data_IF_279197202076
#
_entry.id   IF_279197202076
#
_cell.length_a   1.000
_cell.length_b   1.000
_cell.length_c   1.000
_cell.angle_alpha   90.00
_cell.angle_beta   90.00
_cell.angle_gamma   90.00
#
_symmetry.space_group_name_H-M   'P 1'
#
loop_
_entity.id
_entity.type
_entity.pdbx_description
1 polymer ?
#
# COMPACT_ATOMS: atom_id res chain seq x y z
N UNK A 1 42.97 -10.36 -34.93
CA UNK A 1 41.88 -11.14 -34.25
C UNK A 1 41.77 -11.99 -32.92
N UNK A 2 43.02 -12.33 -32.65
CA UNK A 2 43.55 -12.68 -31.18
C UNK A 2 43.35 -11.76 -29.95
N UNK A 3 44.62 -10.82 -30.45
CA UNK A 3 44.92 -9.32 -29.49
C UNK A 3 43.57 -8.80 -29.17
N UNK A 4 42.40 -8.14 -30.20
CA UNK A 4 41.33 -7.38 -29.93
C UNK A 4 40.60 -7.99 -28.96
N UNK A 5 40.11 -9.51 -28.40
CA UNK A 5 39.39 -10.39 -27.97
C UNK A 5 40.33 -10.25 -26.69
N UNK A 6 41.72 -10.18 -26.77
CA UNK A 6 42.33 -10.41 -25.22
C UNK A 6 41.62 -8.67 -24.86
N UNK A 7 42.28 -8.33 -25.29
CA UNK A 7 41.94 -6.04 -24.89
C UNK A 7 40.44 -5.77 -24.46
N UNK A 8 39.05 -6.93 -24.78
CA UNK A 8 38.01 -6.82 -24.41
C UNK A 8 37.53 -7.83 -23.36
N UNK A 9 38.15 -8.57 -23.13
CA UNK A 9 38.19 -9.22 -21.87
C UNK A 9 38.49 -8.96 -20.71
N UNK A 10 39.98 -8.15 -20.80
CA UNK A 10 40.41 -7.52 -20.05
C UNK A 10 39.65 -6.13 -19.29
N UNK A 11 38.99 -5.21 -20.65
CA UNK A 11 38.52 -4.52 -20.12
C UNK A 11 36.78 -4.66 -19.58
N UNK A 12 36.08 -6.09 -19.76
CA UNK A 12 34.89 -6.52 -19.44
C UNK A 12 35.35 -6.95 -17.68
N UNK A 13 36.48 -7.34 -17.28
CA UNK A 13 36.74 -7.84 -16.26
C UNK A 13 36.79 -6.46 -15.32
N UNK A 14 37.70 -5.52 -15.76
CA UNK A 14 37.73 -4.28 -14.95
C UNK A 14 36.55 -3.43 -15.01
N UNK A 15 35.13 -4.04 -15.37
CA UNK A 15 34.08 -3.29 -16.01
C UNK A 15 33.82 -3.82 -14.53
N UNK A 16 33.01 -5.54 -14.62
CA UNK A 16 32.82 -6.01 -13.43
C UNK A 16 33.43 -6.09 -11.88
N UNK A 17 34.36 -5.52 -11.90
CA UNK A 17 35.02 -4.86 -10.97
C UNK A 17 34.52 -3.97 -10.03
N UNK A 18 34.50 -3.20 -10.86
CA UNK A 18 34.18 -1.63 -10.58
C UNK A 18 32.90 -1.80 -10.45
N UNK A 19 31.90 -2.63 -11.23
CA UNK A 19 30.29 -2.80 -11.09
C UNK A 19 30.39 -3.32 -9.28
N UNK A 20 31.11 -4.40 -9.15
CA UNK A 20 31.22 -4.64 -7.70
C UNK A 20 31.58 -3.93 -6.65
N UNK A 21 32.25 -3.13 -6.86
CA UNK A 21 32.82 -2.05 -5.80
C UNK A 21 31.72 -0.67 -5.70
N UNK A 22 31.41 -0.75 -6.67
CA UNK A 22 29.86 0.18 -7.10
C UNK A 22 28.72 -0.24 -5.73
N UNK A 23 28.38 -1.27 -6.28
CA UNK A 23 27.59 -2.16 -5.42
C UNK A 23 27.66 -1.88 -3.77
N UNK A 24 28.77 -2.13 -3.49
CA UNK A 24 29.50 -2.59 -2.08
C UNK A 24 29.11 -0.70 -1.82
N UNK A 25 29.23 0.15 -2.30
CA UNK A 25 28.97 1.67 -1.71
C UNK A 25 27.86 2.22 -1.77
N UNK A 26 27.04 1.42 -3.05
CA UNK A 26 25.78 1.74 -2.89
C UNK A 26 25.13 1.16 -1.45
N UNK A 27 25.44 0.08 -1.25
CA UNK A 27 24.17 -0.57 0.27
C UNK A 27 25.39 0.28 1.10
N UNK A 28 26.64 0.68 1.23
CA UNK A 28 26.94 1.51 2.37
C UNK A 28 26.22 3.18 2.52
N UNK A 29 26.02 3.82 1.35
CA UNK A 29 25.32 5.08 1.20
C UNK A 29 23.44 4.68 1.63
N UNK A 30 22.81 3.51 1.24
CA UNK A 30 21.74 2.92 1.53
C UNK A 30 21.68 3.08 3.46
N UNK A 31 22.10 2.42 3.53
CA UNK A 31 22.89 2.16 5.35
C UNK A 31 22.68 3.56 5.66
N UNK A 32 23.87 4.22 5.39
CA UNK A 32 24.23 5.78 5.90
C UNK A 32 22.34 6.20 5.44
N UNK A 33 21.74 6.66 4.66
CA UNK A 33 20.59 7.23 4.58
C UNK A 33 19.55 6.48 5.50
N UNK A 34 19.54 5.17 5.85
CA UNK A 34 18.68 4.30 6.43
C UNK A 34 18.99 4.96 8.21
N UNK A 35 19.94 5.13 8.32
CA UNK A 35 20.53 5.28 9.99
C UNK A 35 20.40 7.36 9.88
N UNK A 36 20.43 8.21 8.52
CA UNK A 36 20.40 9.56 8.60
C UNK A 36 18.63 9.37 9.15
N UNK A 37 17.75 8.52 8.40
CA UNK A 37 16.37 8.84 8.11
C UNK A 37 15.77 8.55 10.07
N UNK A 38 16.56 7.67 10.27
CA UNK A 38 16.36 7.14 12.01
C UNK A 38 16.42 8.71 12.85
N UNK A 39 18.13 8.99 12.50
CA UNK A 39 17.99 10.22 13.12
C UNK A 39 17.38 11.33 13.66
N UNK A 40 16.73 11.74 12.33
CA UNK A 40 15.89 12.49 11.67
C UNK A 40 14.39 12.49 12.49
N UNK A 41 14.15 11.53 12.31
CA UNK A 41 12.91 10.93 13.21
C UNK A 41 13.07 11.11 14.58
N UNK A 42 14.29 10.57 15.31
CA UNK A 42 14.39 10.42 16.96
C UNK A 42 14.33 12.02 17.31
N UNK A 43 15.09 13.16 16.14
CA UNK A 43 14.85 14.31 16.70
C UNK A 43 13.76 14.89 16.33
N UNK A 44 13.39 14.76 15.63
CA UNK A 44 11.72 15.44 15.25
C UNK A 44 10.78 15.30 15.86
N UNK A 45 10.61 13.58 16.72
CA UNK A 45 9.91 12.79 18.23
C UNK A 45 10.80 13.91 19.40
N UNK A 46 11.73 14.28 19.71
CA UNK A 46 12.48 15.49 20.71
C UNK A 46 12.24 16.69 19.94
N UNK A 47 12.19 17.37 19.28
CA UNK A 47 11.48 18.20 19.12
C UNK A 47 10.01 18.85 19.50
N UNK A 48 9.30 17.72 18.89
CA UNK A 48 7.56 17.82 19.36
C UNK A 48 7.57 17.64 20.59
N UNK A 49 8.18 16.91 21.65
CA UNK A 49 8.45 16.56 23.10
C UNK A 49 8.79 17.86 23.85
N UNK A 50 10.04 19.06 23.34
CA UNK A 50 9.82 19.87 23.75
C UNK A 50 9.31 21.44 23.37
N UNK A 51 8.33 21.16 22.49
CA UNK A 51 7.81 22.66 22.08
C UNK A 51 6.14 22.68 23.13
N UNK A 52 5.88 22.21 23.90
CA UNK A 52 5.52 22.80 25.46
C UNK A 52 5.45 23.93 25.64
N UNK A 53 4.36 25.14 25.67
CA UNK A 53 3.90 26.15 25.95
C UNK A 53 4.34 26.78 27.64
N UNK A 54 5.77 26.74 27.98
CA UNK A 54 5.65 27.46 29.17
C UNK A 54 4.90 28.43 29.73
N UNK A 55 4.17 27.96 30.35
CA UNK A 55 3.07 28.65 31.75
C UNK A 55 3.91 28.73 32.83
N UNK A 56 3.84 30.25 33.47
CA UNK A 56 4.17 30.26 34.44
C UNK A 56 4.10 30.22 35.99
N UNK A 57 4.25 29.39 36.44
CA UNK A 57 3.90 29.59 38.08
C UNK A 57 3.46 30.25 38.81
N UNK A 58 2.31 30.94 39.02
CA UNK A 58 2.32 31.78 40.38
C UNK A 58 1.85 31.07 41.80
N UNK A 59 2.63 30.96 42.53
CA UNK A 59 2.77 31.31 44.19
C UNK A 59 1.72 30.45 44.86
N UNK A 60 2.36 29.69 45.72
CA UNK A 60 2.07 29.62 47.32
C UNK A 60 1.89 28.32 47.67
N UNK A 61 2.70 27.62 49.00
CA UNK A 61 1.84 26.85 49.21
C UNK A 61 2.72 25.18 50.06
N UNK A 62 3.69 26.09 51.17
CA UNK A 62 4.79 25.20 52.34
C UNK A 62 4.21 23.69 52.22
N UNK A 63 4.87 22.39 53.02
CA UNK A 63 6.18 22.43 54.02
C UNK A 63 6.23 20.98 53.86
N UNK A 64 7.44 20.23 54.09
CA UNK A 64 8.21 19.30 55.21
C UNK A 64 7.91 18.09 54.91
N UNK A 65 9.25 17.06 54.65
CA UNK A 65 9.92 16.05 55.01
C UNK A 65 9.16 15.16 56.29
N UNK A 66 9.18 13.83 55.72
CA UNK A 66 8.99 12.29 57.15
C UNK A 66 9.48 10.93 56.19
N UNK A 67 10.64 10.88 56.63
CA UNK A 67 10.69 9.52 56.72
C UNK A 67 10.31 8.36 57.49
N UNK A 68 9.72 7.32 57.06
CA UNK A 68 10.51 5.80 57.75
C UNK A 68 8.71 4.63 57.46
N UNK A 69 9.56 3.43 56.62
CA UNK A 69 9.39 2.35 57.05
C UNK A 69 8.37 1.63 57.05
N UNK A 70 7.86 0.09 55.86
CA UNK A 70 7.48 -0.72 55.52
C UNK A 70 6.00 -1.15 56.43
N UNK A 71 5.26 -1.81 55.17
CA UNK A 71 4.68 -3.30 54.81
C UNK A 71 4.20 -3.01 53.91
N UNK A 72 4.75 -4.32 52.55
CA UNK A 72 4.85 -5.45 52.35
C UNK A 72 3.79 -6.06 51.97
N UNK A 73 3.27 -6.01 50.55
CA UNK A 73 2.62 -7.42 49.96
C UNK A 73 3.20 -7.57 48.73
N UNK A 74 3.60 -8.63 48.57
CA UNK A 74 4.52 -9.61 47.69
C UNK A 74 3.40 -9.91 46.21
N UNK A 75 4.74 -9.27 45.24
CA UNK A 75 4.66 -10.60 43.78
C UNK A 75 5.53 -9.75 42.49
N UNK A 76 6.33 -10.93 42.27
CA UNK A 76 7.43 -10.53 42.25
C UNK A 76 7.50 -10.57 40.63
N UNK A 77 8.05 -9.17 39.75
CA UNK A 77 8.48 -9.29 38.37
C UNK A 77 9.80 -10.39 38.26
N UNK A 78 9.80 -10.40 36.62
CA UNK A 78 10.72 -10.35 36.07
C UNK A 78 11.01 -11.27 34.68
N UNK A 79 10.35 -11.35 33.72
CA UNK A 79 10.87 -12.25 32.71
C UNK A 79 12.35 -12.58 32.29
N UNK A 80 13.08 -13.36 32.62
CA UNK A 80 14.51 -13.65 32.63
C UNK A 80 14.59 -14.05 31.12
N UNK A 81 15.63 -13.67 30.85
CA UNK A 81 16.30 -13.34 29.36
C UNK A 81 16.68 -14.76 28.68
N UNK A 82 16.78 -15.84 29.76
CA UNK A 82 17.55 -17.29 29.71
C UNK A 82 16.38 -18.13 28.84
N UNK A 83 14.89 -18.33 28.97
CA UNK A 83 13.79 -19.26 28.33
C UNK A 83 14.08 -19.39 26.85
N UNK A 84 15.00 -18.66 26.31
CA UNK A 84 14.90 -18.52 24.79
C UNK A 84 16.18 -19.58 24.43
N UNK A 85 16.77 -19.98 24.98
CA UNK A 85 18.16 -21.00 24.81
C UNK A 85 17.85 -21.97 24.84
N UNK A 86 17.16 -22.77 25.01
CA UNK A 86 17.27 -24.34 25.41
C UNK A 86 16.45 -25.10 25.09
N UNK A 87 16.36 -24.69 23.61
CA UNK A 87 15.79 -26.03 22.52
C UNK A 87 15.88 -25.43 21.28
N UNK A 88 17.27 -25.80 21.27
CA UNK A 88 17.95 -26.08 20.20
C UNK A 88 19.09 -27.25 20.57
N UNK A 89 18.50 -28.27 20.02
CA UNK A 89 19.27 -29.68 19.73
C UNK A 89 18.38 -30.88 19.59
N UNK A 90 17.80 -31.50 18.20
CA UNK A 90 17.77 -32.56 17.78
C UNK A 90 16.12 -32.80 18.04
N UNK A 91 15.60 -32.57 16.96
CA UNK A 91 15.64 -33.52 15.69
C UNK A 91 14.84 -32.95 14.24
N UNK A 92 14.90 -33.16 13.83
CA UNK A 92 13.85 -32.72 11.92
C UNK A 92 12.66 -33.30 12.05
N UNK A 93 11.51 -32.67 12.24
CA UNK A 93 10.27 -33.09 11.14
C UNK A 93 9.18 -31.84 11.66
N UNK A 94 9.55 -30.93 10.30
CA UNK A 94 8.11 -29.63 10.84
C UNK A 94 7.14 -30.43 10.25
N UNK A 95 6.24 -30.14 10.66
CA UNK A 95 4.58 -30.12 10.32
C UNK A 95 3.93 -29.03 9.63
N UNK A 96 3.83 -29.09 8.33
CA UNK A 96 3.16 -28.12 8.09
C UNK A 96 1.93 -27.88 8.23
N UNK A 97 1.55 -26.08 8.63
CA UNK A 97 0.42 -26.17 9.34
C UNK A 97 -0.79 -26.07 8.67
N UNK A 98 -0.83 -27.00 7.38
CA UNK A 98 -1.69 -27.30 6.51
C UNK A 98 -2.91 -27.70 6.95
N UNK A 99 -2.85 -28.93 7.99
CA UNK A 99 -3.42 -30.14 8.27
C UNK A 99 -4.38 -30.19 9.37
N UNK A 100 -4.97 -28.92 10.38
CA UNK A 100 -5.29 -28.46 11.53
C UNK A 100 -6.81 -27.60 11.51
N UNK A 101 -7.16 -27.68 9.84
CA UNK A 101 -8.47 -26.68 9.89
C UNK A 101 -9.52 -28.11 8.80
N UNK A 102 -9.91 -28.73 9.57
CA UNK A 102 -10.77 -29.45 9.20
C UNK A 102 -12.41 -29.40 9.52
N UNK A 103 -13.29 -28.31 9.67
CA UNK A 103 -14.66 -29.09 10.64
C UNK A 103 -15.10 -30.03 9.88
N UNK A 104 -15.94 -30.66 10.55
CA UNK A 104 -16.54 -31.80 10.16
C UNK A 104 -18.02 -31.44 9.00
N UNK A 105 -17.68 -31.65 8.00
CA UNK A 105 -18.49 -31.31 6.60
C UNK A 105 -19.23 -32.72 5.90
N UNK A 106 -20.27 -32.70 5.73
CA UNK A 106 -21.20 -33.46 5.15
C UNK A 106 -20.51 -34.10 3.91
N UNK A 107 -20.57 -35.20 3.51
CA UNK A 107 -20.13 -35.64 2.74
C UNK A 107 -19.99 -35.05 1.02
N UNK A 108 -20.91 -34.34 0.31
CA UNK A 108 -20.98 -33.56 -0.68
C UNK A 108 -20.18 -32.42 -0.76
N UNK A 109 -19.16 -31.83 -0.03
CA UNK A 109 -18.59 -30.59 -0.40
C UNK A 109 -17.02 -31.31 -0.47
N UNK A 110 -16.53 -32.51 -0.89
CA UNK A 110 -15.43 -33.00 -1.68
C UNK A 110 -14.39 -32.41 -2.36
N UNK A 111 -15.78 -32.05 -3.68
CA UNK A 111 -15.12 -31.24 -4.82
C UNK A 111 -14.23 -29.55 -4.62
N UNK A 112 -14.33 -28.79 -2.86
CA UNK A 112 -13.59 -27.65 -3.38
C UNK A 112 -12.31 -27.32 -2.69
N UNK A 113 -11.99 -28.42 -2.31
CA UNK A 113 -10.34 -28.72 -1.15
C UNK A 113 -9.29 -28.73 -2.53
N UNK A 114 -9.16 -27.98 -3.07
CA UNK A 114 -7.84 -28.10 -4.17
C UNK A 114 -7.02 -26.31 -3.25
N UNK A 115 -6.09 -26.10 -2.13
CA UNK A 115 -5.26 -25.70 -1.29
C UNK A 115 -4.85 -24.59 -3.00
N UNK A 116 -5.17 -22.98 -2.87
CA UNK A 116 -4.74 -22.10 -3.36
C UNK A 116 -3.13 -21.84 -3.73
N UNK A 117 -2.25 -22.72 -4.50
CA UNK A 117 -1.29 -22.55 -4.38
C UNK A 117 -0.86 -21.21 -5.50
N UNK A 118 -0.17 -20.19 -5.05
CA UNK A 118 0.56 -19.30 -5.80
C UNK A 118 1.57 -19.40 -6.70
N UNK A 119 2.00 -19.75 -7.69
CA UNK A 119 2.54 -19.99 -8.51
C UNK A 119 3.91 -18.70 -9.15
N UNK A 120 5.00 -18.24 -9.36
CA UNK A 120 5.07 -17.40 -10.25
C UNK A 120 5.15 -17.55 -11.03
N UNK A 121 4.14 -16.39 -12.18
CA UNK A 121 3.80 -16.87 -13.66
C UNK A 121 5.08 -16.16 -14.27
N UNK A 122 5.30 -14.66 -14.02
CA UNK A 122 6.13 -13.73 -14.81
C UNK A 122 6.99 -12.90 -14.04
N UNK A 123 8.06 -12.17 -14.24
CA UNK A 123 8.86 -11.60 -13.93
C UNK A 123 9.03 -10.58 -14.23
N UNK A 124 8.77 -9.24 -13.76
CA UNK A 124 8.53 -7.99 -14.99
C UNK A 124 10.08 -7.32 -14.21
N UNK A 125 11.03 -6.87 -15.21
CA UNK A 125 11.92 -6.46 -14.87
C UNK A 125 12.76 -4.89 -16.24
N UNK A 126 12.75 -4.18 -15.49
CA UNK A 126 12.87 -2.93 -16.35
C UNK A 126 13.00 -1.53 -15.12
N UNK A 127 12.79 -1.66 -13.67
CA UNK A 127 12.85 -0.73 -12.55
C UNK A 127 14.32 -0.62 -12.23
N UNK A 128 15.13 0.45 -11.77
CA UNK A 128 16.64 0.65 -11.57
C UNK A 128 16.56 0.58 -9.69
N UNK A 129 15.61 1.00 -9.24
CA UNK A 129 15.14 0.99 -7.90
C UNK A 129 14.13 -0.15 -7.21
N UNK A 130 13.94 0.27 -5.87
CA UNK A 130 13.13 -0.37 -5.35
C UNK A 130 11.55 -0.16 -5.59
N UNK A 131 11.06 -1.05 -5.91
CA UNK A 131 9.09 -0.62 -6.22
C UNK A 131 8.52 -0.47 -5.45
N UNK A 132 7.60 0.49 -5.10
CA UNK A 132 7.20 1.08 -3.70
C UNK A 132 5.46 0.96 -4.03
N UNK A 133 5.09 0.72 -5.23
CA UNK A 133 3.94 0.57 -5.34
C UNK A 133 3.37 -0.20 -6.64
N UNK A 134 2.56 -0.99 -6.85
CA UNK A 134 1.88 -1.48 -8.56
C UNK A 134 0.31 -1.60 -8.21
N UNK A 135 -0.12 -1.28 -9.27
CA UNK A 135 -1.81 -1.18 -9.53
C UNK A 135 -1.93 -1.69 -10.83
N UNK A 136 -2.94 -2.85 -11.11
CA UNK A 136 -3.82 -3.15 -12.17
C UNK A 136 -4.93 -1.49 -12.74
N UNK A 137 -4.42 -1.35 -13.94
CA UNK A 137 -5.55 -0.45 -14.87
C UNK A 137 -7.01 -1.56 -14.20
N UNK A 138 -8.20 -0.58 -13.83
CA UNK A 138 -9.80 -0.78 -14.36
C UNK A 138 -10.07 -2.11 -15.04
N UNK A 139 -9.30 -1.80 -16.34
CA UNK A 139 -9.32 -2.96 -17.79
C UNK A 139 -9.07 -4.09 -17.75
N UNK A 140 -7.96 -4.01 -16.31
CA UNK A 140 -7.28 -5.65 -16.46
C UNK A 140 -5.64 -5.66 -17.15
N UNK A 141 -6.08 -5.22 -18.18
CA UNK A 141 -4.96 -5.03 -19.38
C UNK A 141 -3.35 -4.35 -18.90
N UNK A 142 -3.48 -3.26 -18.20
CA UNK A 142 -2.48 -2.53 -17.88
C UNK A 142 -1.84 -3.00 -16.44
N UNK A 143 -0.72 -2.62 -16.12
CA UNK A 143 0.00 -2.84 -14.86
C UNK A 143 1.07 -1.54 -14.83
N UNK A 144 0.25 -0.51 -13.86
CA UNK A 144 1.64 0.17 -13.38
C UNK A 144 2.47 0.17 -12.43
N UNK A 145 3.26 0.84 -12.08
CA UNK A 145 4.43 0.47 -11.15
C UNK A 145 5.40 1.60 -11.20
N UNK A 146 5.53 1.75 -9.94
CA UNK A 146 6.30 3.27 -9.24
C UNK A 146 7.22 2.94 -8.36
N UNK A 147 8.64 3.44 -8.80
CA UNK A 147 9.56 3.08 -8.05
C UNK A 147 10.99 4.65 -7.47
N UNK A 148 11.91 3.88 -6.70
CA UNK A 148 12.74 5.01 -6.15
C UNK A 148 14.07 5.48 -7.62
N UNK A 149 13.21 4.64 -8.55
CA UNK A 149 14.09 5.21 -10.16
C UNK A 149 13.33 6.71 -10.12
N UNK A 150 12.80 7.09 -9.66
CA UNK A 150 11.60 8.21 -9.96
C UNK A 150 11.15 8.28 -11.27
N UNK A 151 10.50 6.85 -11.76
CA UNK A 151 9.53 6.93 -13.11
C UNK A 151 8.62 5.63 -12.72
N UNK A 152 7.71 6.09 -13.47
CA UNK A 152 5.93 5.16 -13.51
C UNK A 152 6.53 4.11 -14.57
N UNK A 153 6.58 2.58 -14.12
CA UNK A 153 6.32 1.79 -15.32
C UNK A 153 5.62 1.16 -15.90
N UNK A 154 4.91 1.61 -16.95
CA UNK A 154 3.69 0.75 -17.72
C UNK A 154 4.04 -0.36 -18.35
N UNK A 155 2.72 -1.26 -17.85
CA UNK A 155 3.22 -3.34 -18.34
C UNK A 155 1.83 -3.63 -18.90
N UNK A 156 1.92 -4.37 -20.63
CA UNK A 156 0.79 -5.22 -20.55
C UNK A 156 1.03 -6.48 -20.39
N UNK A 157 -0.12 -6.98 -19.33
CA UNK A 157 -0.15 -8.23 -18.66
C UNK A 157 -0.81 -9.37 -19.41
N UNK A 158 -1.61 -8.74 -20.65
CA UNK A 158 -2.46 -10.10 -21.28
C UNK A 158 -1.20 -10.55 -21.95
N UNK A 159 0.00 -10.07 -22.30
CA UNK A 159 0.93 -10.99 -23.55
C UNK A 159 1.63 -12.28 -22.38
N UNK A 160 0.80 -13.66 -22.77
CA UNK A 160 1.42 -14.85 -22.43
C UNK A 160 3.01 -15.02 -22.31
N UNK A 161 4.03 -14.49 -23.40
CA UNK A 161 5.38 -14.87 -23.49
C UNK A 161 6.15 -13.83 -23.28
N UNK A 162 5.95 -12.66 -22.91
CA UNK A 162 7.10 -11.70 -22.83
C UNK A 162 5.77 -10.25 -22.23
N UNK A 163 5.76 -10.25 -20.81
CA UNK A 163 4.89 -8.93 -20.23
C UNK A 163 6.09 -7.81 -21.01
N UNK A 164 5.76 -7.10 -21.72
CA UNK A 164 6.25 -5.54 -22.26
C UNK A 164 6.35 -4.51 -21.72
N UNK A 165 7.51 -3.67 -20.93
CA UNK A 165 7.39 -2.57 -21.03
C UNK A 165 6.53 -1.77 -21.99
N UNK A 166 5.38 -1.36 -21.46
CA UNK A 166 5.10 -0.37 -23.01
C UNK A 166 5.62 1.11 -22.85
N UNK A 167 5.64 1.49 -21.66
CA UNK A 167 6.13 3.18 -21.32
C UNK A 167 6.77 3.70 -20.26
N UNK A 168 7.89 4.55 -20.30
CA UNK A 168 8.38 5.11 -19.24
C UNK A 168 7.95 6.26 -19.30
N UNK A 169 7.32 6.46 -17.54
CA UNK A 169 7.18 8.08 -17.32
C UNK A 169 8.05 8.34 -16.22
N UNK A 170 8.49 9.15 -17.25
CA UNK A 170 10.41 9.83 -15.82
C UNK A 170 10.17 11.41 -15.88
N UNK A 171 9.24 11.71 -15.37
CA UNK A 171 9.31 13.03 -14.91
C UNK A 171 9.20 13.80 -13.67
N UNK A 172 9.51 12.85 -12.96
CA UNK A 172 9.64 12.98 -11.30
C UNK A 172 10.86 13.14 -11.41
N UNK A 173 11.48 13.96 -9.99
CA UNK A 173 12.47 14.64 -9.59
C UNK A 173 12.57 13.31 -8.44
N UNK A 174 11.72 12.79 -7.82
CA UNK A 174 12.13 12.10 -7.04
C UNK A 174 10.94 10.57 -6.83
N UNK A 175 11.53 9.38 -5.53
CA UNK A 175 10.72 8.56 -5.70
C UNK A 175 9.04 8.65 -6.01
N UNK A 176 8.57 7.73 -6.53
CA UNK A 176 7.34 7.02 -7.15
C UNK A 176 6.68 6.55 -6.01
N UNK A 177 6.34 6.83 -5.01
CA UNK A 177 5.45 6.12 -3.57
C UNK A 177 3.76 5.68 -3.72
N UNK A 178 3.12 6.15 -4.78
CA UNK A 178 2.21 5.17 -5.03
C UNK A 178 1.33 5.94 -6.60
N UNK A 179 0.41 4.90 -7.04
CA UNK A 179 -0.12 5.10 -8.25
C UNK A 179 -1.29 5.54 -8.12
N UNK A 180 -2.51 5.83 -8.91
CA UNK A 180 -3.49 5.44 -9.02
C UNK A 180 -4.25 5.67 -10.74
N UNK A 181 -5.14 4.78 -10.79
CA UNK A 181 -5.74 4.70 -12.12
C UNK A 181 -7.26 5.20 -12.38
N UNK A 182 -7.51 5.54 -13.63
CA UNK A 182 -9.13 6.83 -13.30
C UNK A 182 -9.84 4.97 -13.91
N UNK A 183 -10.58 5.33 -13.76
CA UNK A 183 -12.27 4.04 -13.85
C UNK A 183 -11.97 3.85 -15.30
N UNK A 184 -11.55 4.52 -16.26
CA UNK A 184 -11.57 4.32 -17.39
C UNK A 184 -10.37 3.93 -17.95
N UNK A 185 -8.88 3.94 -17.17
CA UNK A 185 -7.85 3.38 -17.75
C UNK A 185 -7.22 4.05 -18.68
N UNK A 186 -7.45 5.20 -18.71
CA UNK A 186 -7.14 6.34 -20.24
C UNK A 186 -6.03 7.45 -19.04
N UNK A 187 -6.32 7.61 -17.81
CA UNK A 187 -5.26 8.57 -17.62
C UNK A 187 -5.13 7.97 -15.70
N UNK A 188 -3.47 8.29 -15.33
CA UNK A 188 -3.27 7.38 -14.06
C UNK A 188 -2.46 8.88 -13.13
N UNK A 189 -2.65 8.41 -12.43
CA UNK A 189 -1.77 9.90 -11.28
C UNK A 189 -0.65 9.10 -10.93
N UNK A 190 0.23 9.66 -10.12
CA UNK A 190 1.27 9.47 -9.93
C UNK A 190 1.80 10.14 -8.30
N UNK A 191 1.92 9.90 -7.25
CA UNK A 191 2.40 10.59 -6.24
C UNK A 191 3.62 10.28 -5.79
N UNK A 192 4.48 11.80 -5.92
CA UNK A 192 5.77 11.48 -5.44
C UNK A 192 6.61 12.32 -4.13
N UNK A 193 7.59 11.95 -3.28
CA UNK A 193 8.07 12.67 -2.44
C UNK A 193 8.88 14.12 -3.33
N UNK A 194 8.80 14.52 -4.53
CA UNK A 194 8.78 15.76 -4.84
C UNK A 194 8.14 16.75 -4.63
N UNK A 195 7.10 16.61 -4.17
CA UNK A 195 5.82 17.36 -3.59
C UNK A 195 5.11 17.28 -4.51
N UNK A 196 4.81 16.47 -5.74
CA UNK A 196 4.36 16.46 -6.55
C UNK A 196 3.05 15.38 -7.14
N UNK A 197 2.11 15.91 -7.67
CA UNK A 197 1.17 14.49 -8.06
C UNK A 197 1.45 14.77 -9.69
N UNK A 198 1.46 14.18 -10.63
CA UNK A 198 1.59 13.93 -12.15
C UNK A 198 0.55 13.33 -12.46
N UNK A 199 -0.10 13.64 -13.54
CA UNK A 199 -1.36 13.00 -14.00
C UNK A 199 -0.74 12.86 -15.49
N UNK A 200 -1.19 11.51 -16.22
CA UNK A 200 -0.81 11.01 -17.51
C UNK A 200 -1.68 10.67 -18.35
N UNK A 201 -1.47 10.85 -19.65
CA UNK A 201 -2.46 10.40 -21.10
C UNK A 201 -1.30 8.81 -21.00
N UNK A 202 -2.21 7.76 -20.59
CA UNK A 202 -1.89 6.21 -20.82
C UNK A 202 -1.59 6.11 -22.03
N UNK A 203 -2.60 6.52 -23.24
CA UNK A 203 -2.53 6.27 -24.17
C UNK A 203 -1.28 6.87 -25.24
N UNK A 204 -0.49 8.23 -25.06
CA UNK A 204 0.09 9.00 -25.51
C UNK A 204 1.92 8.97 -24.70
N UNK A 205 1.34 8.05 -23.52
CA UNK A 205 2.65 7.98 -22.61
C UNK A 205 3.12 9.69 -22.26
N UNK A 206 2.04 10.49 -21.74
CA UNK A 206 2.57 11.75 -21.71
C UNK A 206 1.89 12.89 -20.77
N UNK A 207 2.63 13.72 -20.09
CA UNK A 207 2.67 14.33 -18.69
C UNK A 207 1.22 15.22 -19.27
N UNK A 208 0.36 15.23 -18.67
CA UNK A 208 -0.64 15.67 -19.39
C UNK A 208 -1.11 17.02 -18.19
N UNK A 209 -0.86 17.02 -16.58
CA UNK A 209 -1.07 18.08 -15.77
C UNK A 209 -0.07 17.22 -14.32
N UNK A 210 0.52 18.54 -13.84
CA UNK A 210 1.48 18.38 -12.81
C UNK A 210 0.67 19.52 -11.64
N UNK A 211 0.54 18.91 -10.08
CA UNK A 211 0.37 19.68 -9.04
C UNK A 211 0.87 19.02 -7.87
N UNK A 212 1.76 20.66 -7.72
CA UNK A 212 2.24 20.85 -6.31
C UNK A 212 1.52 21.15 -5.40
N UNK A 213 2.06 20.26 -4.47
CA UNK A 213 1.30 20.10 -2.81
C UNK A 213 2.31 20.69 -1.77
N UNK A 214 1.91 20.90 -0.63
CA UNK A 214 2.94 21.67 0.20
C UNK A 214 3.38 20.17 1.01
N UNK A 215 4.50 19.92 1.38
CA UNK A 215 4.93 18.62 1.97
C UNK A 215 4.82 17.03 0.98
N UNK A 216 5.65 15.94 1.38
CA UNK A 216 5.90 14.72 0.53
C UNK A 216 4.27 14.04 0.61
N UNK A 217 4.01 14.11 -1.00
CA UNK A 217 2.91 13.36 -1.25
C UNK A 217 2.80 11.87 -1.07
N UNK A 218 2.03 10.88 -0.01
CA UNK A 218 2.47 9.58 0.46
C UNK A 218 1.72 9.04 -0.57
N UNK A 219 -0.09 9.43 -0.49
CA UNK A 219 -1.02 8.57 -1.26
C UNK A 219 -1.79 9.21 -2.36
N UNK A 220 -2.65 8.94 -2.88
CA UNK A 220 -2.93 9.26 -4.22
C UNK A 220 -4.46 8.32 -4.67
N UNK A 221 -5.70 8.58 -5.17
CA UNK A 221 -6.50 8.11 -5.41
C UNK A 221 -7.49 8.93 -6.35
N UNK A 222 -7.98 8.04 -7.25
CA UNK A 222 -9.02 8.82 -8.48
C UNK A 222 -10.22 8.57 -7.15
N UNK A 223 -11.52 9.56 -7.36
CA UNK A 223 -12.31 9.06 -7.08
C UNK A 223 -13.48 7.79 -7.97
N UNK A 224 -13.90 6.51 -7.80
CA UNK A 224 -14.09 5.45 -8.40
C UNK A 224 -15.56 5.92 -8.76
N UNK A 225 -16.48 7.10 -8.58
CA UNK A 225 -17.87 7.45 -9.10
C UNK A 225 -17.46 8.55 -9.97
N UNK A 226 -16.21 9.32 -10.05
CA UNK A 226 -15.94 10.59 -10.54
C UNK A 226 -14.30 10.57 -11.10
N UNK A 227 -14.31 10.61 -12.85
CA UNK A 227 -13.19 10.63 -12.83
C UNK A 227 -12.14 11.84 -12.84
N UNK A 228 -12.93 12.87 -12.82
CA UNK A 228 -12.51 14.09 -13.15
C UNK A 228 -12.07 14.68 -11.45
N UNK A 229 -12.34 13.81 -10.20
CA UNK A 229 -12.26 14.12 -8.79
C UNK A 229 -10.99 12.73 -8.40
N UNK A 230 -10.18 13.58 -7.49
CA UNK A 230 -8.77 12.54 -6.93
C UNK A 230 -8.59 13.80 -5.73
N UNK A 231 -8.27 12.33 -4.99
CA UNK A 231 -8.02 12.91 -3.70
C UNK A 231 -5.95 12.57 -3.38
N UNK A 232 -5.41 13.93 -2.14
CA UNK A 232 -4.12 13.55 -1.94
C UNK A 232 -3.82 13.59 -0.58
N UNK A 233 -3.13 12.38 -0.30
CA UNK A 233 -2.45 11.98 1.18
C UNK A 233 -1.20 12.78 1.41
N UNK A 234 -0.62 13.94 2.40
CA UNK A 234 0.59 13.88 2.46
C UNK A 234 1.17 14.01 4.05
N UNK A 235 2.54 14.04 3.71
CA UNK A 235 3.41 14.26 5.20
C UNK A 235 2.96 15.36 6.16
N UNK A 236 2.56 16.62 5.29
CA UNK A 236 2.18 18.02 5.77
C UNK A 236 0.76 17.54 6.45
N UNK A 237 0.34 16.65 7.04
CA UNK A 237 -0.99 16.31 7.79
C UNK A 237 -2.09 16.92 6.78
N UNK A 238 -1.94 17.05 5.28
CA UNK A 238 -2.96 17.46 4.84
C UNK A 238 -3.76 16.25 3.57
N UNK A 239 -4.97 16.51 3.69
CA UNK A 239 -5.49 16.07 2.86
C UNK A 239 -6.57 16.93 1.36
N UNK A 240 -5.95 16.86 0.71
CA UNK A 240 -6.25 17.90 -0.55
C UNK A 240 -7.30 17.11 -1.55
N UNK A 241 -8.45 18.13 -1.99
CA UNK A 241 -9.52 17.25 -2.59
C UNK A 241 -9.04 18.35 -4.19
N UNK A 242 -9.14 17.25 -5.34
CA UNK A 242 -8.82 18.57 -6.19
C UNK A 242 -9.78 17.95 -7.75
N UNK A 243 -10.25 18.44 -8.26
CA UNK A 243 -10.81 18.76 -9.37
C UNK A 243 -9.86 18.40 -10.66
N UNK A 244 -9.80 17.59 -11.67
CA UNK A 244 -8.78 17.65 -13.00
C UNK A 244 -8.97 19.39 -13.53
N UNK A 245 -10.40 19.84 -13.46
CA UNK A 245 -10.22 21.02 -14.46
C UNK A 245 -10.08 22.31 -13.16
N UNK A 246 -10.32 22.39 -12.17
CA UNK A 246 -10.29 23.59 -11.11
C UNK A 246 -9.02 23.43 -10.12
N UNK A 247 -8.19 22.21 -10.02
CA UNK A 247 -7.12 22.33 -9.47
C UNK A 247 -7.55 21.81 -8.07
N UNK A 248 -6.95 22.37 -7.01
CA UNK A 248 -7.00 22.23 -5.71
C UNK A 248 -8.65 22.89 -5.00
N UNK A 249 -9.57 22.02 -4.90
CA UNK A 249 -10.99 22.72 -4.28
C UNK A 249 -10.92 22.86 -3.02
N UNK A 250 -10.14 21.81 -2.49
CA UNK A 250 -10.15 21.91 -0.52
C UNK A 250 -9.27 21.27 -0.11
N UNK A 251 -8.60 21.99 1.20
CA UNK A 251 -8.01 21.20 1.91
C UNK A 251 -7.94 21.43 3.57
N UNK A 252 -8.24 19.42 3.49
CA UNK A 252 -8.45 19.31 5.33
C UNK A 252 -7.68 19.13 6.19
N UNK A 253 -7.33 19.60 7.16
CA UNK A 253 -5.85 19.51 8.04
C UNK A 253 -6.42 18.05 8.84
N UNK A 254 -5.65 17.08 8.88
CA UNK A 254 -5.46 16.13 9.81
C UNK A 254 -4.26 16.30 10.62
N UNK A 255 -4.55 15.46 11.79
CA UNK A 255 -3.81 15.52 13.00
C UNK A 255 -2.51 14.76 13.02
N UNK A 256 -2.11 14.08 11.66
CA UNK A 256 -1.40 13.44 11.71
C UNK A 256 -0.80 13.04 10.45
N UNK A 257 0.40 12.85 9.97
CA UNK A 257 0.81 12.33 8.57
C UNK A 257 0.02 11.83 8.08
N UNK A 258 -0.76 11.45 6.62
CA UNK A 258 -1.75 10.93 6.02
C UNK A 258 -0.85 9.46 5.47
N UNK A 259 -0.63 8.30 5.68
CA UNK A 259 0.25 7.31 4.95
C UNK A 259 -0.39 6.61 4.09
N UNK A 260 -1.85 6.46 3.98
CA UNK A 260 -3.13 6.14 2.98
C UNK A 260 -3.87 6.49 2.72
N UNK A 261 -4.77 6.41 1.77
CA UNK A 261 -6.16 6.62 1.27
C UNK A 261 -6.83 5.52 0.67
N UNK A 262 -7.75 5.82 1.07
CA UNK A 262 -9.17 4.79 0.31
C UNK A 262 -9.87 5.66 0.12
N UNK A 263 -10.69 5.81 -1.23
CA UNK A 263 -12.03 6.06 -1.47
C UNK A 263 -13.23 5.15 -1.66
N UNK A 264 -13.97 5.42 -0.81
CA UNK A 264 -15.11 4.49 -0.68
C UNK A 264 -15.35 4.69 -2.43
N UNK A 265 -16.45 3.49 -2.93
CA UNK A 265 -17.06 3.21 -4.49
C UNK A 265 -18.10 4.33 -4.31
N UNK A 266 -19.06 5.04 -3.60
CA UNK A 266 -19.84 5.93 -3.19
C UNK A 266 -19.28 6.91 -4.18
N UNK A 267 -18.00 7.19 -3.83
CA UNK A 267 -17.31 8.37 -3.99
C UNK A 267 -17.98 9.79 -3.59
N UNK A 268 -18.32 9.47 -2.27
CA UNK A 268 -18.57 10.70 -1.19
C UNK A 268 -17.73 10.50 0.12
N UNK A 269 -17.08 9.19 0.07
CA UNK A 269 -16.74 8.89 1.69
C UNK A 269 -15.11 8.68 0.95
N UNK A 270 -14.27 8.72 1.87
CA UNK A 270 -12.84 8.14 2.43
C UNK A 270 -12.29 8.09 3.42
N UNK A 271 -11.25 7.10 3.34
CA UNK A 271 -10.94 6.83 4.72
C UNK A 271 -9.50 7.10 4.71
N UNK A 272 -8.62 7.24 5.84
CA UNK A 272 -7.41 7.82 6.02
C UNK A 272 -6.85 7.26 7.04
N UNK A 273 -5.71 6.55 6.85
CA UNK A 273 -5.01 5.52 7.84
C UNK A 273 -3.61 6.94 7.84
N UNK A 274 -3.28 7.00 9.55
CA UNK A 274 -2.41 7.97 9.69
C UNK A 274 -1.53 7.43 10.29
N UNK A 275 -0.08 8.97 11.04
CA UNK A 275 0.88 8.06 11.50
C UNK A 275 0.54 8.32 12.85
N UNK A 276 -0.58 8.79 13.68
CA UNK A 276 -0.65 8.33 14.91
C UNK A 276 -1.97 7.08 15.10
N UNK A 277 -1.84 6.42 14.22
CA UNK A 277 -2.57 4.99 14.62
C UNK A 277 -3.84 5.32 14.14
N UNK A 278 -4.82 6.48 13.70
CA UNK A 278 -5.81 6.48 13.59
C UNK A 278 -6.98 6.10 12.38
N UNK A 279 -7.50 5.41 11.70
CA UNK A 279 -8.72 5.74 10.57
C UNK A 279 -9.38 6.39 10.51
N UNK A 280 -9.42 7.56 9.77
CA UNK A 280 -10.21 8.91 9.27
C UNK A 280 -10.95 8.68 8.76
N UNK A 281 -12.61 8.96 8.76
CA UNK A 281 -13.17 8.57 7.84
C UNK A 281 -13.66 10.25 7.63
N UNK A 282 -13.64 10.57 6.49
CA UNK A 282 -14.03 11.95 5.80
C UNK A 282 -15.43 11.59 4.48
N UNK A 283 -16.27 13.27 4.79
CA UNK A 283 -17.57 13.10 4.11
C UNK A 283 -17.02 14.36 3.07
N UNK A 284 -17.02 14.12 1.75
CA UNK A 284 -16.81 15.48 1.13
C UNK A 284 -18.00 16.68 1.01
N UNK A 285 -19.13 16.05 1.07
CA UNK A 285 -20.32 16.71 1.03
C UNK A 285 -20.65 17.04 2.56
N UNK A 286 -20.16 17.39 3.39
CA UNK A 286 -19.64 17.64 4.81
C UNK A 286 -18.40 18.39 4.85
N UNK A 287 -17.44 18.44 3.50
CA UNK A 287 -16.64 19.12 3.57
C UNK A 287 -15.33 19.05 4.93
N UNK A 288 -15.00 17.81 5.21
CA UNK A 288 -14.72 17.44 6.45
C UNK A 288 -14.53 16.34 7.04
N UNK A 289 -14.10 15.81 7.79
CA UNK A 289 -13.75 14.94 8.60
C UNK A 289 -14.96 14.70 9.51
N UNK A 290 -15.51 13.16 9.93
CA UNK A 290 -16.65 12.86 10.31
C UNK A 290 -15.73 11.76 11.68
N UNK A 291 -15.81 13.00 12.97
CA UNK A 291 -14.62 12.58 13.51
C UNK A 291 -15.36 11.82 14.95
N UNK A 292 -16.62 11.30 14.53
CA UNK A 292 -17.39 10.41 15.25
C UNK A 292 -17.09 8.71 14.79
N UNK A 293 -16.56 8.72 13.66
CA UNK A 293 -16.28 7.95 12.83
C UNK A 293 -14.71 7.53 12.87
N UNK A 294 -13.60 8.45 13.88
CA UNK A 294 -12.40 7.94 13.76
C UNK A 294 -11.95 7.11 14.51
N UNK A 295 -11.35 6.12 14.15
CA UNK A 295 -10.90 4.92 15.21
C UNK A 295 -9.42 4.82 15.09
N UNK A 296 -8.96 4.63 16.36
CA UNK A 296 -7.44 3.84 17.09
C UNK A 296 -7.27 2.27 16.48
N UNK A 297 -6.77 2.19 15.62
CA UNK A 297 -6.13 0.97 15.30
C UNK A 297 -5.37 0.01 16.15
N UNK A 298 -5.32 0.82 17.22
CA UNK A 298 -3.85 -0.12 18.46
C UNK A 298 -3.84 1.36 19.20
N UNK A 299 -3.98 0.59 20.73
CA UNK A 299 -3.15 1.09 22.18
C UNK A 299 -2.04 1.50 21.85
N UNK A 300 -0.93 0.89 20.82
CA UNK A 300 0.45 1.38 21.01
C UNK A 300 0.37 2.43 20.14
N UNK A 301 -0.75 2.68 19.21
CA UNK A 301 -0.51 4.15 18.42
C UNK A 301 0.44 3.88 16.85
N UNK A 302 0.49 2.78 17.49
CA UNK A 302 1.27 1.99 15.79
C UNK A 302 1.10 2.93 14.48
N UNK A 303 2.10 3.20 13.65
CA UNK A 303 1.41 4.36 12.76
C UNK A 303 0.98 3.36 11.53
N UNK A 304 -0.36 3.51 10.80
CA UNK A 304 -0.79 2.80 9.87
C UNK A 304 -0.37 3.09 8.60
N UNK A 305 0.10 1.77 7.84
CA UNK A 305 0.51 1.99 6.64
C UNK A 305 -0.13 1.79 5.50
N UNK A 306 -1.38 1.06 5.62
CA UNK A 306 -1.88 1.14 4.74
C UNK A 306 -3.35 0.90 4.94
N UNK A 307 -4.52 1.29 4.65
CA UNK A 307 -6.09 1.07 4.71
C UNK A 307 -6.64 0.94 3.39
N UNK A 308 -7.61 -0.01 3.24
CA UNK A 308 -8.17 -0.78 1.89
C UNK A 308 -9.22 -1.20 2.32
N UNK A 309 -10.37 -1.11 1.96
CA UNK A 309 -11.65 -1.62 2.59
C UNK A 309 -11.93 -2.78 0.79
N UNK A 310 -12.83 -3.49 1.18
CA UNK A 310 -13.36 -4.77 0.56
C UNK A 310 -14.24 -4.36 -0.31
N UNK A 311 -14.05 -4.96 -1.53
CA UNK A 311 -15.58 -4.69 -2.57
C UNK A 311 -16.57 -4.26 -2.03
N UNK A 312 -17.67 -4.08 -2.91
CA UNK A 312 -19.11 -4.20 -2.10
C UNK A 312 -19.63 -5.42 -2.20
N UNK A 313 -20.73 -6.28 -1.90
CA UNK A 313 -21.19 -7.01 -1.96
C UNK A 313 -21.92 -7.50 -2.89
N UNK A 314 -22.92 -8.81 -3.53
CA UNK A 314 -23.49 -8.90 -4.21
C UNK A 314 -25.05 -8.89 -4.26
N UNK A 315 -24.99 -7.91 -2.45
CA UNK A 315 -26.77 -8.01 -1.95
C UNK A 315 -26.79 -6.42 -1.66
N UNK A 316 -26.07 -5.44 -2.44
CA UNK A 316 -26.58 -3.85 -2.88
C UNK A 316 -25.73 -2.97 -1.74
N UNK A 317 -24.79 -4.02 -0.71
CA UNK A 317 -23.66 -3.03 -0.30
C UNK A 317 -23.08 -1.99 -0.72
N UNK A 318 -23.24 -0.98 -1.04
CA UNK A 318 -22.35 -0.05 -1.72
C UNK A 318 -21.08 0.28 -1.60
N UNK A 319 -20.95 -0.34 -0.63
CA UNK A 319 -19.15 -0.26 -0.08
C UNK A 319 -18.65 -1.95 0.34
N UNK A 320 -17.60 -2.51 0.56
CA UNK A 320 -17.19 -3.79 1.00
C UNK A 320 -17.42 -3.56 2.70
N UNK A 321 -18.17 -4.48 3.36
CA UNK A 321 -18.15 -4.67 5.06
C UNK A 321 -16.70 -4.93 5.70
N UNK A 322 -15.70 -5.14 5.01
CA UNK A 322 -14.58 -5.54 5.83
C UNK A 322 -13.49 -4.58 5.48
N UNK A 323 -12.82 -4.28 6.14
CA UNK A 323 -11.50 -2.72 6.65
C UNK A 323 -10.46 -3.35 6.30
N UNK A 324 -9.55 -3.64 5.60
CA UNK A 324 -8.15 -4.19 5.83
C UNK A 324 -7.25 -3.08 6.34
N UNK A 325 -6.56 -2.95 7.90
CA UNK A 325 -5.50 -1.75 8.27
C UNK A 325 -4.38 -2.39 8.35
N UNK A 326 -3.40 -1.93 8.23
CA UNK A 326 -2.14 -2.40 8.13
C UNK A 326 -0.84 -1.69 8.84
N UNK A 327 -0.56 -2.04 9.82
CA UNK A 327 0.13 -0.74 10.72
C UNK A 327 1.54 -1.43 11.19
N UNK A 328 2.79 -0.30 12.06
CA UNK A 328 3.97 -0.99 11.52
C UNK A 328 4.35 -1.84 12.63
N UNK A 329 3.22 -2.56 13.21
CA UNK A 329 3.16 -3.41 14.67
C UNK A 329 3.37 -4.78 14.09
N UNK A 330 3.66 -4.77 12.00
CA UNK A 330 3.36 -5.88 11.54
C UNK A 330 2.37 -7.10 12.22
N UNK A 331 1.05 -6.09 12.39
CA UNK A 331 -0.20 -6.86 11.93
C UNK A 331 -1.08 -6.24 11.22
N UNK A 332 -1.83 -7.20 10.40
CA UNK A 332 -2.97 -6.88 9.63
C UNK A 332 -4.28 -7.09 10.32
N UNK A 333 -4.37 -6.17 10.39
CA UNK A 333 -5.86 -5.52 11.31
C UNK A 333 -7.42 -5.65 10.29
N UNK A 334 -7.97 -6.88 10.28
CA UNK A 334 -9.52 -6.95 9.02
C UNK A 334 -10.71 -6.76 10.36
N UNK A 335 -10.98 -5.43 10.09
CA UNK A 335 -12.42 -4.57 10.62
C UNK A 335 -13.70 -4.78 9.85
N UNK A 336 -14.89 -5.52 10.47
CA UNK A 336 -16.06 -5.75 10.00
C UNK A 336 -16.77 -4.04 10.48
N UNK A 337 -17.23 -3.09 9.60
CA UNK A 337 -17.62 -1.44 9.74
C UNK A 337 -18.95 -2.03 9.43
N UNK A 338 -19.85 -3.11 9.04
CA UNK A 338 -21.13 -3.43 9.06
C UNK A 338 -21.76 -3.28 7.51
N UNK A 339 -22.68 -3.55 7.10
CA UNK A 339 -23.70 -3.29 5.94
C UNK A 339 -23.78 -1.62 5.66
N UNK A 340 -23.50 -0.61 6.33
CA UNK A 340 -23.82 0.67 6.37
C UNK A 340 -22.21 1.43 6.06
N UNK A 341 -22.39 2.08 4.75
CA UNK A 341 -20.75 3.02 4.70
C UNK A 341 -20.69 3.74 6.05
N UNK A 342 -21.31 4.51 6.86
CA UNK A 342 -21.53 5.06 7.74
C UNK A 342 -21.91 4.11 9.23
N UNK A 343 -20.93 3.46 9.91
CA UNK A 343 -21.00 3.22 11.24
C UNK A 343 -21.12 4.67 11.78
N UNK A 344 -22.83 4.56 12.85
CA UNK A 344 -22.58 5.73 13.74
C UNK A 344 -22.00 5.53 14.88
N UNK A 345 -21.81 6.32 15.63
CA UNK A 345 -21.02 5.93 17.00
C UNK A 345 -21.93 4.77 17.70
N UNK A 346 -22.40 4.81 17.59
CA UNK A 346 -23.58 3.86 18.25
C UNK A 346 -23.18 2.22 17.85
N UNK A 347 -22.41 1.80 16.48
CA UNK A 347 -22.39 0.75 15.86
C UNK A 347 -20.74 0.75 15.50
N UNK A 348 -19.69 0.42 16.21
CA UNK A 348 -18.60 0.63 15.68
C UNK A 348 -17.96 -0.16 14.93
N UNK A 349 -16.85 0.33 14.36
CA UNK A 349 -15.86 -1.49 13.32
C UNK A 349 -15.46 -2.15 14.40
N UNK A 350 -15.85 -3.41 14.06
CA UNK A 350 -15.94 -4.32 14.92
C UNK A 350 -14.11 -5.57 14.25
N UNK A 351 -13.02 -5.76 15.53
CA UNK A 351 -11.75 -6.43 14.79
C UNK A 351 -12.66 -7.43 14.63
N UNK A 352 -12.48 -8.34 13.15
CA UNK A 352 -12.99 -9.19 12.74
C UNK A 352 -11.89 -10.74 12.78
N UNK A 353 -10.75 -10.28 12.23
CA UNK A 353 -9.44 -10.47 12.42
C UNK A 353 -8.19 -10.11 12.58
N UNK A 354 -7.23 -10.90 12.89
CA UNK A 354 -5.88 -10.38 12.84
C UNK A 354 -4.99 -11.48 12.37
N UNK A 355 -4.05 -10.94 11.54
CA UNK A 355 -2.95 -11.79 10.75
C UNK A 355 -1.57 -11.36 11.17
N UNK A 356 -0.72 -11.87 11.72
CA UNK A 356 0.58 -11.88 12.62
C UNK A 356 1.51 -13.11 11.70
N UNK A 357 2.98 -12.90 11.74
CA UNK A 357 4.12 -13.84 11.05
C UNK A 357 4.51 -12.98 10.13
N UNK A 358 4.18 -11.89 9.37
CA UNK A 358 4.88 -10.92 8.31
C UNK A 358 5.75 -10.13 8.83
N UNK A 359 6.73 -10.31 9.49
CA UNK A 359 7.53 -9.22 9.87
C UNK A 359 8.62 -8.73 8.64
N UNK A 360 8.09 -7.52 7.96
CA UNK A 360 8.81 -6.96 7.19
C UNK A 360 10.37 -5.79 8.00
N UNK A 361 11.52 -6.07 6.83
CA UNK A 361 12.43 -5.41 7.19
C UNK A 361 12.04 -3.51 7.10
N UNK A 362 11.24 -3.64 8.01
CA UNK A 362 10.66 -1.68 7.75
C UNK A 362 9.81 -0.92 6.87
N UNK A 363 9.56 -2.06 6.26
CA UNK A 363 9.13 -1.52 4.79
C UNK A 363 7.35 -1.41 5.08
N UNK A 364 6.52 -0.46 4.48
CA UNK A 364 5.12 -0.46 4.59
C UNK A 364 4.47 -1.85 4.12
N UNK A 365 3.22 -2.68 4.72
CA UNK A 365 2.86 -3.80 4.20
C UNK A 365 1.79 -3.05 3.35
N UNK A 366 1.20 -3.11 2.34
CA UNK A 366 -0.09 -2.90 1.60
C UNK A 366 -0.63 -4.41 1.83
N UNK A 367 -2.23 -3.64 2.15
CA UNK A 367 -2.87 -4.36 2.62
C UNK A 367 -4.20 -4.81 1.16
N UNK A 368 -5.06 -5.60 0.57
CA UNK A 368 -5.64 -6.18 -0.35
C UNK A 368 -6.40 -7.06 -0.23
N UNK A 369 -7.80 -6.74 -0.59
CA UNK A 369 -8.76 -8.13 -0.82
C UNK A 369 -8.97 -8.67 -2.10
N UNK A 370 -8.83 -10.15 -1.79
CA UNK A 370 -9.16 -10.82 -2.76
C UNK A 370 -10.31 -11.94 -2.76
N UNK A 371 -11.45 -11.36 -4.10
CA UNK A 371 -12.71 -12.57 -3.77
C UNK A 371 -12.38 -13.96 -4.69
N UNK A 372 -12.90 -14.82 -3.90
CA UNK A 372 -12.81 -16.00 -4.99
C UNK A 372 -13.36 -16.32 -6.83
N UNK A 373 -13.32 -17.27 -7.34
CA UNK A 373 -14.09 -17.63 -8.32
C UNK A 373 -15.55 -17.83 -8.58
N UNK A 374 -15.90 -17.18 -9.16
CA UNK A 374 -17.53 -17.18 -9.16
C UNK A 374 -17.72 -15.63 -9.03
N UNK A 375 -17.11 -14.88 -8.57
CA UNK A 375 -16.91 -13.05 -8.37
C UNK A 375 -16.40 -13.17 -9.84
N UNK A 376 -17.30 -12.01 -11.14
CA UNK A 376 -16.96 -11.24 -11.33
C UNK A 376 -16.34 -10.03 -10.82
N UNK A 377 -15.15 -10.10 -10.35
CA UNK A 377 -14.41 -8.77 -9.71
C UNK A 377 -14.85 -7.85 -11.17
N UNK A 378 -15.37 -7.27 -11.18
CA UNK A 378 -15.83 -6.08 -11.88
C UNK A 378 -14.76 -5.10 -12.09
N UNK A 379 -13.63 -5.21 -12.79
CA UNK A 379 -13.19 -5.17 -13.53
C UNK A 379 -14.30 -4.67 -14.48
N UNK A 380 -14.59 -3.32 -14.81
CA UNK A 380 -16.02 -3.29 -15.50
C UNK A 380 -15.14 -3.00 -16.49
N UNK A 381 -14.63 -4.57 -17.19
CA UNK A 381 -14.44 -4.20 -18.71
C UNK A 381 -15.27 -2.79 -19.22
N UNK A 382 -15.81 -1.84 -20.07
CA UNK A 382 -16.38 -1.06 -20.45
C UNK A 382 -16.50 -2.00 -21.70
N UNK A 383 -18.16 -2.56 -21.83
CA UNK A 383 -18.94 -3.62 -23.15
C UNK A 383 -18.17 -2.19 -24.23
N UNK A 384 -16.94 -3.41 -24.86
CA UNK A 384 -16.88 -3.38 -26.25
C UNK A 384 -16.89 -2.14 -26.79
N UNK A 385 -16.09 -0.94 -26.86
CA UNK A 385 -15.85 -0.38 -27.05
C UNK A 385 -14.24 0.31 -27.82
N UNK A 386 -13.66 -0.60 -27.74
CA UNK A 386 -12.30 -0.50 -28.60
C UNK A 386 -12.81 -1.02 -30.24
N UNK A 387 -12.51 0.10 -31.05
CA UNK A 387 -12.64 -0.19 -32.36
C UNK A 387 -12.00 -1.58 -32.96
N UNK A 388 -12.67 -2.58 -32.83
CA UNK A 388 -11.95 -3.70 -34.02
C UNK A 388 -10.76 -3.10 -34.86
N UNK A 389 -9.41 -3.60 -34.65
CA UNK A 389 -8.53 -3.24 -35.92
C UNK A 389 -9.09 -3.94 -36.84
N UNK A 390 -9.87 -3.84 -38.37
CA UNK A 390 -9.86 -4.24 -39.45
C UNK A 390 -8.83 -5.34 -39.47
N UNK A 391 -8.77 -6.89 -39.38
CA UNK A 391 -8.20 -7.77 -39.69
C UNK A 391 -8.50 -7.79 -41.42
N UNK A 392 -7.74 -7.53 -42.09
CA UNK A 392 -7.70 -7.56 -43.54
C UNK A 392 -8.39 -9.23 -44.30
N UNK A 393 -9.43 -9.35 -45.09
CA UNK A 393 -10.07 -10.55 -45.27
C UNK A 393 -8.75 -11.27 -45.77
N UNK A 394 -8.73 -12.44 -44.91
CA UNK A 394 -7.81 -13.50 -45.57
C UNK A 394 -7.90 -14.66 -44.35
N UNK A 395 -8.10 -14.62 -43.52
CA UNK A 395 -8.25 -16.06 -42.19
C UNK A 395 -9.79 -16.61 -41.90
N UNK A 396 -10.91 -17.19 -42.70
CA UNK A 396 -11.58 -17.88 -42.37
C UNK A 396 -11.03 -19.08 -42.06
N UNK A 397 -11.17 -19.31 -40.25
CA UNK A 397 -10.96 -20.73 -40.21
C UNK A 397 -11.77 -20.96 -39.05
N UNK A 398 -13.05 -21.78 -38.72
CA UNK A 398 -13.82 -21.23 -37.64
C UNK A 398 -13.57 -22.31 -36.66
N UNK A 399 -13.29 -22.38 -36.03
CA UNK A 399 -12.45 -22.70 -34.40
C UNK A 399 -13.25 -21.93 -33.06
N UNK A 400 -14.72 -22.62 -32.36
CA UNK A 400 -14.97 -22.49 -30.98
C UNK A 400 -14.26 -21.41 -30.15
N UNK A 401 -14.20 -20.32 -30.08
CA UNK A 401 -13.60 -19.83 -29.13
C UNK A 401 -14.75 -19.75 -27.77
N UNK A 402 -14.51 -20.52 -27.09
CA UNK A 402 -15.09 -20.69 -25.77
C UNK A 402 -13.94 -19.71 -24.91
N UNK A 403 -14.01 -18.66 -24.60
CA UNK A 403 -13.50 -18.10 -23.71
C UNK A 403 -13.43 -18.23 -22.29
N UNK A 404 -12.58 -19.14 -21.96
CA UNK A 404 -11.97 -19.21 -20.51
C UNK A 404 -11.25 -18.00 -20.76
N UNK A 405 -12.08 -16.74 -19.95
CA UNK A 405 -11.10 -15.78 -19.07
C UNK A 405 -10.67 -16.27 -17.96
N UNK A 406 -9.28 -16.80 -17.71
CA UNK A 406 -9.04 -17.12 -16.47
C UNK A 406 -8.11 -15.94 -16.31
N UNK A 407 -8.76 -14.56 -15.74
CA UNK A 407 -8.33 -14.06 -14.43
C UNK A 407 -7.10 -14.10 -14.01
N UNK A 408 -5.69 -13.68 -14.54
CA UNK A 408 -4.37 -14.34 -13.87
C UNK A 408 -4.47 -13.62 -12.72
N UNK A 409 -3.91 -14.30 -11.41
CA UNK A 409 -3.32 -13.59 -10.25
C UNK A 409 -2.44 -13.60 -9.91
N UNK A 410 -1.73 -12.72 -9.39
CA UNK A 410 -0.20 -12.41 -9.23
C UNK A 410 -0.29 -11.84 -8.16
N UNK A 411 1.55 -12.45 -7.36
CA UNK A 411 2.00 -12.38 -5.76
C UNK A 411 2.89 -10.83 -6.42
N UNK A 412 3.11 -10.13 -6.40
CA UNK A 412 4.02 -9.06 -6.30
C UNK A 412 4.76 -9.21 -4.70
N UNK A 413 6.29 -10.00 -4.87
CA UNK A 413 7.28 -9.86 -4.16
C UNK A 413 8.21 -8.76 -4.20
N UNK A 414 8.48 -8.15 -3.45
CA UNK A 414 9.57 -6.58 -4.10
C UNK A 414 10.33 -7.22 -2.79
#
# INVERSE_FOLDING_TARGET
MSSDNNHLRVQYEALLKENKQLKGVVEKLEKENHDLKRSVYELSLKLDSTGKPVSHPGGSGTSNIGSSSSSAETGPSVFNANDLLAKNSATETTPSYLESLTPNMDDDDQQASNPRIFFQKSELRGHGGAVYTTKFSPCGRLLASGSLDCKVLLWDVTTKFNQQQLASLGQHSQLVIDVSWSNDSRSLLSASYDHTVKLWDVEKASLTGSVGVNGLVQTVSFNPADNDMYFIGTSQRNVHVLDVRAGVTHTWANDAMVNSLHVCSDGHTLLTGDSKGYVKTWDIRRNGCVDDMSHLNDEGHHAISHVHASPAGRQGDEDGRYLAVNSYDNILRVYDRGSKLISHAQDPMQLGYFVTGHKNKNWPIKSSFFRGEGYNYKLSLPSTRYPHRKLTDGDADEGSYADRYRLSRFKVTC
#
